data_IF_414426937134
#
_entry.id   IF_414426937134
#
_cell.length_a   1.000
_cell.length_b   1.000
_cell.length_c   1.000
_cell.angle_alpha   90.00
_cell.angle_beta   90.00
_cell.angle_gamma   90.00
#
_symmetry.space_group_name_H-M   'P 1'
#
loop_
_entity.id
_entity.type
_entity.pdbx_description
1 polymer ?
#
# COMPACT_ATOMS: atom_id res chain seq x y z
N UNK A 1 2.37 92.93 -16.92
CA UNK A 1 2.21 91.92 -17.87
C UNK A 1 3.42 90.78 -17.27
N UNK A 2 2.79 89.40 -16.69
CA UNK A 2 3.31 89.27 -15.79
C UNK A 2 2.69 87.50 -16.85
N UNK A 3 3.68 86.72 -17.55
CA UNK A 3 3.67 85.60 -18.24
C UNK A 3 3.41 84.13 -17.02
N UNK A 4 2.96 83.11 -16.89
CA UNK A 4 2.21 82.33 -16.22
C UNK A 4 2.89 81.17 -17.09
N UNK A 5 3.42 80.24 -16.65
CA UNK A 5 4.65 79.27 -17.44
C UNK A 5 3.20 77.97 -16.62
N UNK A 6 2.46 77.05 -16.85
CA UNK A 6 1.71 75.92 -16.03
C UNK A 6 2.87 74.95 -16.28
N UNK A 7 3.33 74.06 -15.25
CA UNK A 7 3.68 72.98 -15.58
C UNK A 7 2.70 71.74 -15.21
N UNK A 8 2.83 71.11 -16.31
CA UNK A 8 2.29 70.11 -16.32
C UNK A 8 2.87 68.45 -16.11
N UNK A 9 2.99 68.37 -14.91
CA UNK A 9 3.01 67.07 -14.53
C UNK A 9 2.32 65.66 -15.40
N UNK A 10 3.54 65.02 -15.98
CA UNK A 10 3.13 63.63 -16.22
C UNK A 10 3.04 62.38 -15.47
N UNK A 11 1.80 62.40 -14.80
CA UNK A 11 2.05 61.21 -13.86
C UNK A 11 1.86 59.88 -14.84
N UNK A 12 2.94 59.39 -14.56
CA UNK A 12 2.95 57.98 -15.49
C UNK A 12 2.67 56.89 -14.59
N UNK A 13 1.43 56.52 -14.38
CA UNK A 13 0.43 55.36 -13.74
C UNK A 13 1.32 54.15 -14.25
N UNK A 14 2.14 53.18 -13.73
CA UNK A 14 3.08 52.20 -13.61
C UNK A 14 1.87 51.15 -13.28
N UNK A 15 1.11 50.29 -14.21
CA UNK A 15 -0.12 49.35 -14.30
C UNK A 15 0.92 48.19 -14.03
N UNK A 16 1.00 47.76 -12.81
CA UNK A 16 2.09 46.55 -12.37
C UNK A 16 0.41 45.51 -12.90
N UNK A 17 0.86 45.23 -14.09
CA UNK A 17 0.15 43.77 -14.59
C UNK A 17 0.59 42.62 -13.62
N UNK A 18 -0.42 42.47 -12.64
CA UNK A 18 -0.40 41.40 -11.71
C UNK A 18 -1.25 40.06 -13.00
N UNK A 19 -0.14 39.28 -13.61
CA UNK A 19 -0.32 38.35 -14.00
C UNK A 19 -1.07 37.16 -12.78
N UNK A 20 -2.45 37.04 -13.17
CA UNK A 20 -3.49 35.94 -12.26
C UNK A 20 -2.19 34.81 -12.17
N UNK A 21 -1.85 34.38 -11.08
CA UNK A 21 -1.00 32.80 -11.19
C UNK A 21 -1.77 31.98 -11.04
N UNK A 22 -1.70 31.72 -12.35
CA UNK A 22 -2.70 30.29 -13.03
C UNK A 22 -2.41 29.39 -11.96
N UNK A 23 -3.12 28.56 -10.66
CA UNK A 23 -2.63 27.92 -9.93
C UNK A 23 -2.37 26.59 -11.11
N UNK A 24 -1.86 26.41 -11.29
CA UNK A 24 -1.56 24.68 -12.15
C UNK A 24 -2.09 23.71 -11.65
N UNK A 25 -3.40 23.66 -12.72
CA UNK A 25 -4.17 22.39 -12.46
C UNK A 25 -3.26 20.99 -11.96
N UNK A 26 -3.14 21.12 -10.83
CA UNK A 26 -2.27 19.81 -10.49
C UNK A 26 -3.31 18.63 -11.00
N UNK A 27 -2.67 17.31 -12.02
CA UNK A 27 -2.50 16.22 -12.45
C UNK A 27 -3.11 15.66 -10.71
N UNK A 28 -4.31 15.56 -10.98
CA UNK A 28 -4.87 13.90 -10.13
C UNK A 28 -4.63 12.45 -10.59
N UNK A 29 -3.77 11.99 -9.65
CA UNK A 29 -3.49 10.51 -9.82
C UNK A 29 -4.95 9.28 -9.32
N UNK A 30 -5.61 8.45 -9.23
CA UNK A 30 -6.69 7.70 -8.82
C UNK A 30 -5.37 6.79 -8.76
N UNK A 31 -5.38 6.24 -7.24
CA UNK A 31 -5.18 4.88 -6.69
C UNK A 31 -5.96 3.79 -6.37
N UNK A 32 -5.91 2.95 -7.18
CA UNK A 32 -6.75 1.76 -6.55
C UNK A 32 -6.43 1.02 -5.11
N UNK A 33 -7.36 0.73 -4.18
CA UNK A 33 -6.63 0.32 -2.88
C UNK A 33 -8.27 -0.97 -2.11
N UNK A 34 -7.87 -1.87 -1.83
CA UNK A 34 -8.58 -2.33 -0.80
C UNK A 34 -8.36 -2.18 0.81
N UNK A 35 -9.27 -2.25 1.58
CA UNK A 35 -9.24 -2.09 2.88
C UNK A 35 -8.28 -3.27 3.47
N UNK A 36 -6.73 -2.96 3.76
CA UNK A 36 -5.85 -3.70 3.91
C UNK A 36 -4.87 -3.17 5.43
N UNK A 37 -5.75 -2.75 6.35
CA UNK A 37 -4.85 -2.24 7.76
C UNK A 37 -3.15 -2.73 7.91
N UNK A 38 -2.48 -2.48 8.41
CA UNK A 38 -2.37 -0.90 8.64
C UNK A 38 -1.65 -0.15 7.43
N UNK A 39 -1.54 -0.80 5.71
CA UNK A 39 -1.64 -0.14 4.88
C UNK A 39 -2.44 1.08 4.23
N UNK A 40 -3.49 0.62 3.78
CA UNK A 40 -4.90 1.32 3.42
C UNK A 40 -5.91 0.44 4.40
N UNK A 41 -6.27 2.01 4.84
CA UNK A 41 -8.25 1.18 5.47
C UNK A 41 -9.08 2.49 5.79
N UNK A 42 -9.92 2.72 6.65
CA UNK A 42 -10.81 4.13 6.71
C UNK A 42 -10.77 4.31 8.07
N UNK A 43 -10.72 5.65 8.11
CA UNK A 43 -11.20 5.94 9.47
C UNK A 43 -12.37 6.53 10.12
N UNK A 44 -12.80 7.08 11.20
CA UNK A 44 -14.22 7.11 11.15
C UNK A 44 -15.42 8.27 10.75
N UNK A 45 -14.45 9.08 9.65
CA UNK A 45 -14.81 9.57 8.86
C UNK A 45 -15.31 9.19 7.20
N UNK A 46 -14.70 7.87 6.80
CA UNK A 46 -14.47 6.76 6.11
C UNK A 46 -13.54 7.44 4.79
N UNK A 47 -12.55 8.59 5.30
CA UNK A 47 -11.39 8.25 4.46
C UNK A 47 -10.73 8.23 4.74
N UNK A 48 -9.78 7.44 3.47
CA UNK A 48 -8.66 6.62 3.48
C UNK A 48 -7.26 7.08 4.32
N UNK A 49 -6.64 6.23 4.87
CA UNK A 49 -5.68 6.28 6.00
C UNK A 49 -4.60 5.55 5.96
N UNK A 50 -3.49 4.97 6.49
CA UNK A 50 -2.80 4.12 6.52
C UNK A 50 -1.22 4.49 5.76
N UNK A 51 -0.36 3.16 6.19
CA UNK A 51 1.07 3.58 5.51
C UNK A 51 1.24 4.22 4.04
N UNK A 52 0.25 3.42 3.31
CA UNK A 52 0.44 3.48 1.89
C UNK A 52 -0.27 4.57 1.59
N UNK A 53 -1.15 4.84 1.86
CA UNK A 53 -1.12 6.11 1.48
C UNK A 53 -0.99 7.46 2.14
N UNK A 54 -0.22 7.65 3.29
CA UNK A 54 0.74 8.76 3.65
C UNK A 54 2.20 8.75 2.66
N UNK A 55 2.78 7.25 2.39
CA UNK A 55 3.96 6.91 1.60
C UNK A 55 3.58 7.97 0.01
N UNK A 56 2.12 7.65 -0.30
CA UNK A 56 1.42 7.89 -1.83
C UNK A 56 1.31 9.40 -1.91
N UNK A 57 0.78 9.79 -0.52
CA UNK A 57 0.67 11.59 -0.63
C UNK A 57 1.89 12.25 -0.62
N UNK A 58 3.22 12.10 -0.36
CA UNK A 58 4.25 11.86 -0.06
C UNK A 58 4.97 12.34 -0.98
N UNK A 59 4.77 11.14 -1.46
CA UNK A 59 6.05 10.59 -3.45
C UNK A 59 5.31 11.46 -4.85
N UNK A 60 4.01 11.23 -4.77
CA UNK A 60 3.11 12.02 -5.36
C UNK A 60 2.99 13.83 -5.37
N UNK A 61 2.58 13.60 -4.24
CA UNK A 61 3.16 15.64 -4.14
C UNK A 61 4.33 15.99 -3.90
N UNK A 62 5.29 15.74 -4.07
CA UNK A 62 6.95 15.81 -4.80
C UNK A 62 7.00 15.98 -5.94
N UNK A 63 6.37 14.95 -6.69
CA UNK A 63 6.14 14.96 -8.22
C UNK A 63 5.03 16.29 -8.47
N UNK A 64 4.19 16.84 -7.94
CA UNK A 64 3.48 17.91 -8.19
C UNK A 64 2.09 17.95 -8.21
N UNK A 65 1.66 15.88 -8.09
CA UNK A 65 0.36 15.69 -8.16
C UNK A 65 -0.61 15.74 -6.73
N UNK A 66 -1.99 15.95 -7.09
CA UNK A 66 -3.04 15.27 -6.06
C UNK A 66 -3.19 13.83 -6.26
N UNK A 67 -3.51 12.54 -5.15
CA UNK A 67 -3.98 11.63 -5.06
C UNK A 67 -5.12 11.63 -4.01
N UNK A 68 -6.17 10.49 -5.18
CA UNK A 68 -7.29 10.44 -5.05
C UNK A 68 -7.41 8.57 -4.70
N UNK A 69 -7.84 8.21 -3.27
CA UNK A 69 -7.75 6.92 -3.14
C UNK A 69 -9.27 6.20 -3.36
N UNK A 70 -8.94 5.33 -4.24
CA UNK A 70 -10.62 4.38 -4.78
C UNK A 70 -10.40 3.32 -3.97
N UNK A 71 -11.57 2.36 -3.90
CA UNK A 71 -12.00 0.97 -2.69
C UNK A 71 -12.32 0.41 -4.64
N UNK A 72 -11.37 -0.43 -4.66
CA UNK A 72 -11.94 -1.52 -5.54
C UNK A 72 -11.73 -3.41 -4.75
N UNK A 73 -12.67 -4.20 -5.23
CA UNK A 73 -12.62 -5.38 -4.93
C UNK A 73 -11.26 -5.89 -5.22
N UNK A 74 -10.16 -6.38 -4.59
CA UNK A 74 -9.07 -6.83 -4.39
C UNK A 74 -8.54 -7.66 -5.92
N UNK A 75 -9.70 -8.92 -6.16
CA UNK A 75 -9.73 -9.78 -7.37
C UNK A 75 -10.38 -9.10 -8.61
N UNK A 76 -10.77 -7.39 -8.66
CA UNK A 76 -10.58 -6.89 -9.81
C UNK A 76 -9.43 -6.03 -9.95
N UNK A 77 -8.31 -6.00 -9.60
CA UNK A 77 -7.67 -5.08 -10.21
C UNK A 77 -6.78 -5.25 -10.76
N UNK A 78 -6.74 -5.61 -11.59
CA UNK A 78 -6.02 -5.89 -12.70
C UNK A 78 -7.61 -5.08 -14.24
N UNK A 79 -8.54 -5.49 -13.79
CA UNK A 79 -9.86 -5.31 -14.76
C UNK A 79 -9.71 -3.52 -14.62
N UNK A 80 -9.46 -3.17 -13.09
CA UNK A 80 -9.58 -1.57 -12.54
C UNK A 80 -8.75 -0.88 -13.57
N UNK A 81 -7.47 -1.45 -13.45
CA UNK A 81 -5.51 -1.08 -14.38
C UNK A 81 -6.10 -0.72 -15.40
N UNK A 82 -6.69 -2.08 -16.31
CA UNK A 82 -7.00 -2.13 -17.42
C UNK A 82 -8.08 -0.98 -18.46
N UNK A 83 -8.94 -0.76 -17.39
CA UNK A 83 -10.13 0.03 -17.63
C UNK A 83 -9.85 1.53 -17.67
N UNK A 84 -8.71 1.47 -16.88
CA UNK A 84 -8.31 3.16 -16.54
C UNK A 84 -9.33 3.60 -15.53
N UNK A 85 -9.61 2.90 -14.92
CA UNK A 85 -10.97 3.37 -13.63
C UNK A 85 -10.00 3.67 -12.12
N UNK A 86 -8.43 2.92 -12.54
CA UNK A 86 -7.53 3.86 -11.72
C UNK A 86 -6.96 3.70 -12.28
N UNK A 87 -5.82 4.71 -12.11
CA UNK A 87 -4.31 4.98 -12.46
C UNK A 87 -2.92 3.81 -11.90
N UNK A 88 -3.31 3.71 -11.12
CA UNK A 88 -2.11 2.63 -10.47
C UNK A 88 -2.70 1.64 -9.19
N UNK A 89 -1.82 0.85 -8.46
CA UNK A 89 -2.62 -0.31 -7.78
C UNK A 89 -1.50 0.32 -6.51
N UNK A 90 -1.61 0.96 -5.19
CA UNK A 90 -0.84 1.13 -4.19
C UNK A 90 -1.58 0.40 -2.81
N UNK A 91 -1.84 -0.82 -2.49
CA UNK A 91 -1.98 -1.28 -1.29
C UNK A 91 -1.63 -2.41 -1.03
N UNK A 92 0.08 -2.29 -0.10
CA UNK A 92 0.46 -3.43 0.02
C UNK A 92 0.55 -4.79 -1.13
N UNK A 93 0.84 -4.50 -2.19
CA UNK A 93 0.98 -5.13 -3.60
C UNK A 93 2.09 -5.73 -3.71
N UNK A 94 2.31 -7.11 -4.24
CA UNK A 94 3.39 -7.67 -3.52
C UNK A 94 3.88 -7.85 -5.10
N UNK A 95 5.13 -7.86 -5.76
CA UNK A 95 6.22 -7.84 -7.09
C UNK A 95 6.34 -8.82 -7.44
N UNK A 96 6.67 -9.54 -6.54
CA UNK A 96 7.31 -11.01 -6.70
C UNK A 96 6.41 -12.21 -7.55
N UNK A 97 7.02 -12.76 -8.40
CA UNK A 97 6.26 -13.35 -9.75
C UNK A 97 4.87 -12.51 -10.28
N UNK A 98 5.46 -11.47 -10.30
CA UNK A 98 4.34 -10.62 -11.02
C UNK A 98 5.29 -9.59 -12.26
N UNK A 99 6.25 -9.52 -12.15
CA UNK A 99 7.38 -8.12 -12.74
C UNK A 99 7.35 -8.45 -13.50
N UNK A 100 6.79 -9.07 -14.35
CA UNK A 100 6.67 -9.04 -15.82
C UNK A 100 4.99 -9.05 -16.32
N UNK A 101 4.17 -8.80 -15.04
CA UNK A 101 2.78 -8.29 -15.51
C UNK A 101 2.20 -6.80 -15.60
N UNK A 102 3.09 -5.75 -14.78
CA UNK A 102 2.93 -4.85 -14.69
C UNK A 102 4.36 -3.90 -15.13
N UNK A 103 3.87 -2.35 -15.17
CA UNK A 103 4.98 -1.59 -15.28
C UNK A 103 5.15 -1.03 -13.38
N UNK A 104 6.31 -1.30 -13.01
CA UNK A 104 6.25 -1.08 -11.71
C UNK A 104 7.14 0.13 -11.20
N UNK A 105 6.87 0.76 -10.11
CA UNK A 105 7.42 1.69 -9.24
C UNK A 105 7.54 1.14 -7.83
N UNK A 106 9.20 0.46 -7.34
CA UNK A 106 9.24 0.18 -6.30
C UNK A 106 10.30 -1.01 -6.62
N UNK A 107 10.84 -2.00 -4.99
CA UNK A 107 9.79 -2.14 -4.20
C UNK A 107 10.05 -0.66 -3.18
N UNK A 108 8.49 -0.36 -2.37
CA UNK A 108 8.96 1.24 -1.70
C UNK A 108 8.85 0.27 -0.33
N UNK A 109 8.61 -0.87 -0.29
CA UNK A 109 8.87 -1.63 1.34
C UNK A 109 8.89 -3.09 1.01
N UNK A 110 9.46 -3.74 2.58
CA UNK A 110 9.42 -4.90 2.15
C UNK A 110 8.69 -5.59 3.49
N UNK A 111 8.29 -6.78 3.13
CA UNK A 111 7.13 -7.55 4.30
C UNK A 111 7.80 -9.23 3.91
N UNK A 112 6.80 -10.01 5.02
CA UNK A 112 6.92 -11.28 4.97
C UNK A 112 5.21 -11.88 5.12
N UNK A 113 5.79 -13.18 4.46
CA UNK A 113 4.36 -13.84 4.95
C UNK A 113 4.20 -14.35 6.21
N UNK A 114 2.93 -14.24 7.07
CA UNK A 114 3.43 -15.43 8.40
C UNK A 114 1.75 -15.58 8.36
N UNK A 115 1.87 -16.38 9.04
CA UNK A 115 0.38 -17.48 9.87
C UNK A 115 0.08 -16.77 11.15
N UNK A 116 -1.23 -16.39 10.84
CA UNK A 116 -2.16 -16.20 12.17
C UNK A 116 -2.85 -17.21 12.85
N UNK A 117 -3.14 -17.97 13.48
CA UNK A 117 -3.34 -18.51 14.51
C UNK A 117 -4.33 -18.42 16.18
N UNK A 118 -5.02 -19.27 16.64
CA UNK A 118 -5.66 -18.93 17.60
C UNK A 118 -4.65 -18.63 19.12
N UNK A 119 -4.81 -17.56 19.88
CA UNK A 119 -4.17 -17.83 21.09
C UNK A 119 -3.92 -18.69 21.85
N UNK A 120 -5.42 -19.54 22.32
CA UNK A 120 -5.30 -20.85 22.75
C UNK A 120 -5.21 -22.37 22.12
N UNK A 121 -4.46 -22.36 20.24
CA UNK A 121 -3.92 -23.26 20.29
C UNK A 121 -2.89 -23.71 20.43
N UNK A 122 -2.05 -25.22 20.20
CA UNK A 122 -0.61 -25.35 20.14
C UNK A 122 0.20 -25.30 19.35
N UNK A 123 -0.28 -24.93 18.24
CA UNK A 123 0.73 -24.48 17.38
C UNK A 123 1.85 -23.06 17.58
N UNK A 124 3.38 -23.85 17.70
CA UNK A 124 4.53 -22.76 17.32
C UNK A 124 5.12 -23.09 16.01
N UNK A 125 5.10 -24.14 15.20
CA UNK A 125 5.76 -23.98 13.73
C UNK A 125 4.42 -24.11 12.99
N UNK A 126 4.83 -24.12 11.61
CA UNK A 126 4.28 -24.22 10.34
C UNK A 126 3.77 -26.01 10.04
N UNK A 127 4.70 -26.82 10.53
CA UNK A 127 4.83 -27.81 10.27
C UNK A 127 3.90 -28.82 11.06
N UNK A 128 3.29 -28.03 12.35
CA UNK A 128 1.94 -28.84 12.93
C UNK A 128 0.59 -28.38 12.33
N UNK A 129 0.39 -27.61 11.46
CA UNK A 129 -0.53 -27.45 10.31
C UNK A 129 -1.15 -27.99 9.70
N UNK A 130 -0.24 -28.93 9.96
CA UNK A 130 0.13 -30.54 8.88
C UNK A 130 -1.51 -31.17 9.02
N UNK A 131 -2.19 -31.08 7.20
CA UNK A 131 -3.98 -31.86 7.45
C UNK A 131 -5.04 -30.60 7.97
N UNK A 132 -4.34 -29.70 8.36
CA UNK A 132 -5.17 -28.27 8.65
C UNK A 132 -5.87 -27.72 7.96
N UNK A 133 -6.32 -26.56 8.06
CA UNK A 133 -7.30 -25.51 7.32
C UNK A 133 -6.55 -24.37 7.20
N UNK A 134 -6.33 -23.64 6.06
CA UNK A 134 -5.80 -22.37 6.31
C UNK A 134 -7.16 -21.34 5.64
N UNK A 135 -6.77 -20.11 5.93
CA UNK A 135 -7.71 -18.90 4.88
C UNK A 135 -6.68 -17.79 4.31
N UNK A 136 -7.05 -17.30 3.50
CA UNK A 136 -6.17 -16.59 2.85
C UNK A 136 -6.91 -15.18 1.97
N UNK A 137 -6.54 -13.95 1.63
CA UNK A 137 -7.59 -13.48 0.46
C UNK A 137 -7.11 -13.56 -0.36
N UNK A 138 -7.91 -13.92 -1.23
CA UNK A 138 -7.80 -14.43 -2.80
C UNK A 138 -7.19 -13.30 -3.23
N UNK A 139 -6.64 -13.39 -4.97
CA UNK A 139 -5.72 -13.13 -5.80
C UNK A 139 -4.43 -12.70 -5.48
N UNK A 140 -4.14 -13.05 -3.79
CA UNK A 140 -2.78 -12.67 -3.46
C UNK A 140 -1.70 -13.94 -3.62
N UNK A 141 -0.61 -13.23 -3.20
CA UNK A 141 0.28 -14.36 -2.53
C UNK A 141 0.63 -15.22 -1.48
N UNK A 142 0.02 -15.29 -1.19
CA UNK A 142 -0.25 -16.17 0.16
C UNK A 142 -1.50 -17.44 -0.43
N UNK A 143 -2.27 -17.26 -1.26
CA UNK A 143 -3.47 -18.26 -1.76
C UNK A 143 -2.51 -18.76 -3.00
N UNK A 144 -1.25 -18.28 -3.91
CA UNK A 144 -0.69 -18.90 -4.61
C UNK A 144 0.46 -19.86 -3.85
N UNK A 145 0.79 -19.53 -2.98
CA UNK A 145 2.10 -19.97 -1.89
C UNK A 145 1.12 -21.19 -1.40
N UNK A 146 -0.18 -21.21 -0.81
CA UNK A 146 -0.72 -22.45 -0.41
C UNK A 146 -1.31 -23.61 -1.42
N UNK A 147 -2.22 -22.73 -2.00
CA UNK A 147 -3.26 -23.20 -3.05
C UNK A 147 -1.94 -24.17 -3.98
N UNK A 148 -0.99 -24.01 -4.91
CA UNK A 148 -0.28 -24.23 -5.85
C UNK A 148 0.95 -24.55 -5.16
N UNK A 149 1.39 -24.92 -3.87
CA UNK A 149 2.47 -25.25 -3.34
C UNK A 149 3.48 -24.27 -3.62
N UNK A 150 3.58 -23.20 -3.67
CA UNK A 150 4.64 -22.54 -4.03
C UNK A 150 6.04 -22.09 -3.01
N UNK A 151 5.25 -22.32 -1.94
CA UNK A 151 6.48 -22.34 -0.55
C UNK A 151 7.12 -23.75 -0.26
N UNK A 152 8.41 -23.74 -0.07
CA UNK A 152 8.69 -24.96 0.64
C UNK A 152 8.77 -25.39 2.19
N UNK A 153 8.54 -24.43 2.71
CA UNK A 153 7.68 -24.57 4.07
C UNK A 153 6.21 -24.16 4.60
N UNK A 154 5.83 -24.49 3.23
CA UNK A 154 4.11 -24.22 4.01
C UNK A 154 4.13 -25.49 4.06
N UNK A 155 2.76 -25.56 5.39
CA UNK A 155 2.04 -27.06 5.96
C UNK A 155 1.52 -27.56 4.41
N UNK A 156 1.21 -28.97 4.25
CA UNK A 156 0.14 -29.38 3.73
C UNK A 156 -0.94 -29.22 4.82
N UNK A 157 -1.93 -28.95 3.67
CA UNK A 157 -3.35 -28.43 4.46
C UNK A 157 -3.93 -29.62 3.69
N UNK A 158 -5.52 -29.90 4.18
CA UNK A 158 -6.37 -30.36 3.66
C UNK A 158 -7.75 -29.50 3.42
N UNK A 159 -7.21 -28.11 3.39
CA UNK A 159 -7.76 -27.58 2.56
C UNK A 159 -7.85 -25.69 2.69
N UNK A 160 -7.25 -25.20 1.87
CA UNK A 160 -7.16 -23.33 1.80
C UNK A 160 -8.44 -23.46 1.41
N UNK A 161 -8.96 -21.93 2.05
CA UNK A 161 -10.18 -21.24 1.77
C UNK A 161 -9.88 -19.69 1.22
N UNK A 162 -10.45 -19.41 0.56
CA UNK A 162 -10.44 -18.01 -0.50
C UNK A 162 -11.35 -17.06 -0.03
N UNK A 163 -10.95 -15.66 0.60
CA UNK A 163 -12.14 -14.82 0.89
C UNK A 163 -11.84 -13.74 0.14
N UNK A 164 -12.61 -12.97 -0.01
CA UNK A 164 -12.51 -11.67 -0.67
C UNK A 164 -11.92 -10.58 0.08
N UNK A 165 -11.95 -10.73 1.39
CA UNK A 165 -11.14 -9.70 2.04
C UNK A 165 -10.71 -10.48 4.10
N UNK A 166 -9.52 -9.79 3.89
CA UNK A 166 -8.85 -10.24 5.25
C UNK A 166 -9.38 -10.16 6.34
N UNK A 167 -10.63 -9.31 6.43
CA UNK A 167 -11.52 -9.41 7.26
C UNK A 167 -11.90 -10.53 7.57
N UNK A 168 -12.53 -11.25 6.22
CA UNK A 168 -13.13 -12.50 6.34
C UNK A 168 -13.03 -13.85 6.78
N UNK A 169 -11.11 -13.58 6.36
CA UNK A 169 -10.53 -14.79 6.78
C UNK A 169 -10.14 -14.90 7.62
N UNK A 170 -10.07 -13.55 8.80
CA UNK A 170 -9.70 -13.84 10.22
C UNK A 170 -11.14 -14.16 11.15
N UNK A 171 -12.18 -13.67 10.23
CA UNK A 171 -13.50 -14.31 10.98
C UNK A 171 -13.64 -16.01 10.78
N UNK A 172 -13.51 -16.29 9.81
CA UNK A 172 -13.23 -17.85 9.86
C UNK A 172 -12.11 -18.69 10.80
N UNK A 173 -11.08 -17.48 10.82
CA UNK A 173 -9.99 -18.43 12.14
C UNK A 173 -11.38 -18.17 13.18
N UNK A 174 -11.65 -17.19 13.95
CA UNK A 174 -12.26 -16.70 14.98
C UNK A 174 -13.27 -17.42 15.31
N UNK A 175 -14.11 -18.25 13.99
CA UNK A 175 -15.23 -19.42 14.03
C UNK A 175 -15.28 -20.70 14.20
N UNK A 176 -13.60 -20.86 14.47
CA UNK A 176 -13.17 -22.35 13.83
C UNK A 176 -13.27 -23.33 12.45
N UNK A 177 -13.19 -22.14 11.52
CA UNK A 177 -13.80 -22.91 10.57
C UNK A 177 -12.25 -23.19 9.74
N UNK A 178 -11.14 -22.62 10.28
CA UNK A 178 -9.54 -22.71 9.94
C UNK A 178 -9.04 -23.02 11.09
N UNK A 179 -7.77 -23.28 10.99
CA UNK A 179 -7.22 -23.23 11.49
C UNK A 179 -5.71 -22.39 11.94
N UNK A 180 -5.61 -21.53 10.47
CA UNK A 180 -4.59 -20.56 10.23
C UNK A 180 -5.15 -19.50 9.28
N UNK A 181 -4.73 -18.36 9.28
CA UNK A 181 -4.73 -17.23 8.36
C UNK A 181 -3.42 -16.64 7.62
N UNK A 182 -2.85 -17.05 6.85
CA UNK A 182 -1.65 -16.31 6.15
C UNK A 182 -1.94 -15.28 5.38
N UNK A 183 -1.21 -14.04 6.16
CA UNK A 183 -1.09 -12.69 5.45
C UNK A 183 0.45 -11.70 5.45
N UNK A 184 0.41 -10.57 4.83
CA UNK A 184 1.32 -9.88 5.65
C UNK A 184 1.69 -10.02 6.94
N UNK A 185 2.59 -9.38 7.45
CA UNK A 185 3.55 -9.15 9.08
C UNK A 185 3.07 -8.48 9.71
N UNK A 186 2.98 -7.04 8.89
CA UNK A 186 2.01 -6.21 9.64
C UNK A 186 0.63 -5.91 9.74
N UNK A 187 -0.24 -6.72 8.87
CA UNK A 187 -1.15 -6.92 8.91
C UNK A 187 -1.58 -8.03 10.36
N UNK A 188 -1.08 -9.16 9.84
CA UNK A 188 -1.10 -10.51 11.09
C UNK A 188 -0.62 -9.34 12.57
N UNK A 189 -0.18 -8.66 12.50
CA UNK A 189 0.98 -7.79 14.07
C UNK A 189 -0.70 -6.69 14.41
N UNK A 190 -1.65 -6.09 13.40
CA UNK A 190 -2.15 -5.37 13.29
C UNK A 190 -3.37 -5.75 14.13
N UNK A 191 -4.02 -6.98 13.91
CA UNK A 191 -5.09 -8.20 14.18
C UNK A 191 -4.65 -8.50 15.66
N UNK A 192 -3.29 -9.10 15.93
CA UNK A 192 -2.93 -9.48 16.98
C UNK A 192 -2.86 -8.22 18.57
N UNK A 193 -2.32 -7.08 17.81
CA UNK A 193 -2.54 -5.88 18.66
C UNK A 193 -3.99 -5.51 19.03
N UNK A 194 -4.95 -5.33 17.87
CA UNK A 194 -6.04 -5.44 18.60
C UNK A 194 -6.85 -6.44 19.35
N UNK A 195 -6.72 -7.74 19.35
CA UNK A 195 -7.23 -9.03 20.50
C UNK A 195 -6.23 -9.79 20.86
N UNK A 196 -5.37 -9.50 21.75
CA UNK A 196 -4.13 -10.43 21.64
C UNK A 196 -4.70 -11.33 22.66
N UNK A 197 -5.45 -11.36 22.92
CA UNK A 197 -5.98 -12.33 24.10
C UNK A 197 -6.67 -13.74 23.43
N UNK A 198 -6.94 -13.31 21.94
CA UNK A 198 -7.84 -14.51 21.18
C UNK A 198 -6.57 -14.77 19.83
N UNK A 199 -5.43 -14.36 19.43
CA UNK A 199 -4.83 -14.42 18.08
C UNK A 199 -3.18 -13.98 18.46
N UNK A 200 -2.50 -15.26 17.83
CA UNK A 200 -0.76 -14.85 18.16
C UNK A 200 -0.14 -15.02 16.71
N UNK A 201 0.61 -14.76 16.71
CA UNK A 201 1.47 -14.93 14.69
C UNK A 201 2.78 -15.93 15.34
N UNK A 202 2.99 -17.04 14.30
CA UNK A 202 3.73 -17.49 14.77
C UNK A 202 5.20 -16.91 13.63
N UNK A 203 5.86 -17.24 14.15
CA UNK A 203 7.48 -16.51 13.92
C UNK A 203 8.18 -16.79 12.42
N UNK A 204 7.68 -18.07 12.17
CA UNK A 204 7.86 -18.62 10.92
C UNK A 204 7.47 -17.67 9.97
N UNK A 205 8.37 -17.43 9.24
CA UNK A 205 8.08 -16.73 7.30
C UNK A 205 7.46 -17.81 6.11
N UNK A 206 6.73 -17.84 5.72
CA UNK A 206 5.94 -18.69 4.45
C UNK A 206 7.20 -17.98 3.52
N UNK A 207 7.58 -16.69 2.93
CA UNK A 207 8.09 -15.89 2.46
C UNK A 207 8.52 -14.67 2.71
N UNK A 208 9.34 -14.19 2.07
CA UNK A 208 9.61 -12.26 1.83
C UNK A 208 9.05 -12.06 0.56
N UNK A 209 8.16 -10.84 0.83
CA UNK A 209 8.07 -10.05 -0.02
C UNK A 209 8.40 -8.79 -0.70
N UNK A 210 8.45 -8.32 -1.77
CA UNK A 210 9.08 -6.86 -2.20
C UNK A 210 7.59 -6.21 -2.61
N UNK A 211 7.36 -5.41 -1.74
CA UNK A 211 5.60 -4.11 -2.03
C UNK A 211 6.09 -2.93 -3.07
N UNK A 212 5.35 -2.88 -4.47
CA UNK A 212 5.48 -2.32 -5.16
C UNK A 212 4.27 -1.53 -5.55
N UNK A 213 4.56 -0.27 -6.32
CA UNK A 213 3.08 0.39 -6.99
C UNK A 213 3.50 0.07 -8.81
N UNK A 214 1.82 -0.77 -9.11
CA UNK A 214 1.76 -0.97 -10.04
C UNK A 214 0.84 -0.48 -10.88
N UNK A 215 1.49 -0.34 -12.40
CA UNK A 215 0.76 0.27 -13.29
C UNK A 215 0.44 -0.52 -14.38
N UNK A 216 -0.61 -0.11 -14.98
CA UNK A 216 -0.91 -1.17 -16.30
C UNK A 216 0.00 -1.34 -17.40
N UNK A 217 0.41 -2.81 -17.50
CA UNK A 217 1.92 -2.92 -18.27
C UNK A 217 1.66 -2.05 -19.60
N UNK A 218 3.14 -1.31 -19.57
CA UNK A 218 3.35 -0.90 -20.65
C UNK A 218 2.46 0.46 -20.96
N UNK A 219 1.81 1.17 -19.72
CA UNK A 219 1.82 2.21 -19.59
C UNK A 219 2.17 3.13 -18.75
N UNK A 220 2.91 4.73 -18.58
CA UNK A 220 2.70 5.47 -17.35
C UNK A 220 3.86 5.24 -16.85
N UNK A 221 5.29 4.48 -17.96
CA UNK A 221 6.51 3.88 -17.59
C UNK A 221 7.59 5.31 -17.31
N UNK A 222 7.34 6.57 -17.75
CA UNK A 222 8.12 7.91 -17.35
C UNK A 222 7.67 8.29 -15.73
N UNK A 223 6.22 7.82 -15.62
CA UNK A 223 6.00 8.12 -14.08
C UNK A 223 6.09 7.46 -13.25
N UNK A 224 6.29 5.81 -13.66
CA UNK A 224 6.92 5.34 -12.36
C UNK A 224 8.52 4.71 -12.48
N UNK A 225 9.16 5.64 -13.50
CA UNK A 225 10.48 6.02 -12.93
C UNK A 225 10.36 7.33 -12.40
N UNK A 226 10.11 8.54 -12.35
CA UNK A 226 9.75 8.88 -11.63
C UNK A 226 9.68 8.90 -10.46
N UNK A 227 8.51 8.06 -10.39
CA UNK A 227 8.32 7.48 -8.77
C UNK A 227 9.12 7.08 -7.89
N UNK A 228 9.82 5.92 -8.49
CA UNK A 228 10.98 5.18 -8.48
C UNK A 228 11.87 6.17 -7.63
N UNK A 229 12.61 6.93 -8.12
CA UNK A 229 13.17 8.24 -7.83
C UNK A 229 12.67 8.76 -6.86
N UNK A 230 11.45 9.12 -6.63
CA UNK A 230 11.13 9.98 -5.12
C UNK A 230 11.26 8.66 -4.12
N UNK A 231 10.56 7.25 -4.26
CA UNK A 231 11.03 6.51 -2.88
C UNK A 231 12.21 6.39 -3.16
N UNK A 232 13.13 6.16 -3.81
CA UNK A 232 14.59 6.02 -3.46
C UNK A 232 14.79 7.42 -2.83
N UNK A 233 14.76 8.92 -2.57
CA UNK A 233 15.09 10.07 -2.39
C UNK A 233 14.51 10.38 -0.79
N UNK A 234 12.86 9.40 -0.99
CA UNK A 234 12.26 9.75 0.85
C UNK A 234 12.86 8.03 1.85
N UNK A 235 13.59 7.07 0.90
CA UNK A 235 14.48 6.08 2.27
C UNK A 235 15.76 7.42 2.57
N UNK A 236 16.47 7.60 1.30
CA UNK A 236 17.93 8.80 1.87
C UNK A 236 17.49 9.95 2.77
N UNK A 237 16.40 10.41 2.62
CA UNK A 237 15.98 11.47 4.04
C UNK A 237 15.47 10.84 4.51
N UNK A 238 15.05 10.37 5.09
CA UNK A 238 14.40 9.32 6.33
C UNK A 238 12.67 9.67 6.16
N UNK A 239 12.41 10.32 5.58
CA UNK A 239 10.52 10.44 5.22
C UNK A 239 9.92 8.93 5.49
N UNK A 240 10.40 8.44 4.73
CA UNK A 240 9.37 7.25 4.53
C UNK A 240 9.86 5.86 6.11
N UNK A 241 11.06 6.41 6.26
CA UNK A 241 11.61 5.33 7.75
C UNK A 241 10.62 6.21 9.04
N UNK A 242 10.41 7.56 8.79
CA UNK A 242 9.01 8.23 9.71
C UNK A 242 7.50 7.96 9.72
N UNK A 243 7.21 7.63 8.40
CA UNK A 243 6.13 7.27 8.09
C UNK A 243 5.83 5.75 8.79
N UNK A 244 6.73 5.18 8.69
CA UNK A 244 6.65 3.62 9.03
C UNK A 244 6.43 3.45 10.25
N UNK A 245 7.56 4.21 11.11
CA UNK A 245 7.83 4.23 12.49
C UNK A 245 6.55 4.82 13.08
N UNK A 246 5.63 5.90 12.89
CA UNK A 246 4.63 6.43 13.31
C UNK A 246 3.68 5.06 13.45
N UNK A 247 3.50 4.20 12.87
CA UNK A 247 2.61 2.78 12.87
C UNK A 247 3.43 1.83 13.73
N UNK A 248 4.39 2.13 14.89
CA UNK A 248 4.84 1.54 15.78
C UNK A 248 5.45 0.13 15.02
N UNK A 249 5.81 0.09 14.06
CA UNK A 249 6.63 -0.70 12.83
C UNK A 249 8.05 -0.72 12.89
N UNK A 250 8.45 -1.85 12.78
CA UNK A 250 10.13 -1.67 12.30
C UNK A 250 10.93 -1.39 11.00
N UNK A 251 10.57 0.31 10.73
CA UNK A 251 10.48 0.62 9.87
C UNK A 251 12.48 0.81 8.96
N UNK A 252 13.14 0.31 9.80
CA UNK A 252 14.23 -0.31 9.40
C UNK A 252 13.96 -1.95 8.58
N UNK A 253 13.31 -3.05 9.37
CA UNK A 253 12.89 -4.26 8.88
C UNK A 253 12.17 -3.61 7.31
N UNK A 254 11.16 -3.08 7.13
CA UNK A 254 10.72 -2.77 6.14
C UNK A 254 11.01 -1.98 4.97
N UNK A 255 11.94 -1.42 5.09
CA UNK A 255 12.67 -0.42 3.98
C UNK A 255 13.97 -1.51 3.80
N UNK A 256 14.64 -2.10 4.28
CA UNK A 256 16.07 -2.80 4.09
C UNK A 256 15.68 -4.06 3.62
N UNK A 257 14.35 -4.64 3.82
CA UNK A 257 14.39 -6.43 4.09
C UNK A 257 15.01 -7.30 4.73
N UNK A 258 15.28 -6.99 5.66
CA UNK A 258 16.15 -8.12 6.64
C UNK A 258 15.22 -8.65 7.68
#
# INVERSE_FOLDING_TARGET
MVKTHGLMGLLLALLLLAAPARAAERNVVVIGCDVYAPYTYKDGMGDFIGIDVQLAHEAFGRLGYDVEFREIAWENKDKALASGEVDCIWSCFTMNGREDAYTWAGPYLYSRQVALVRADSDYTELSQLNGGRAAVQASTTAENALVKRESAVAPELAQVLCFSTIGEAVSALRKGYVDMVVAHESVIQSVVHGSPEKYRMLDQALFANELGVAFEKGTHEALAARLQAVIDDMRGDGSAEAIVASYGLDAKKMLEGN
#
